data_IF_065076346049
#
_entry.id   IF_065076346049
#
_cell.length_a   1.000
_cell.length_b   1.000
_cell.length_c   1.000
_cell.angle_alpha   90.00
_cell.angle_beta   90.00
_cell.angle_gamma   90.00
#
_symmetry.space_group_name_H-M   'P 1'
#
loop_
_entity.id
_entity.type
_entity.pdbx_description
1 polymer ?
#
# COMPACT_ATOMS: atom_id res chain seq x y z
N UNK A 1 4.26 -8.61 -8.83
CA UNK A 1 5.14 -9.86 -8.40
C UNK A 1 5.88 -10.25 -9.75
N UNK A 2 5.05 -10.61 -10.97
CA UNK A 2 5.96 -11.15 -12.28
C UNK A 2 6.70 -10.18 -12.60
N UNK A 3 6.69 -8.99 -12.67
CA UNK A 3 7.69 -7.75 -12.82
C UNK A 3 8.57 -7.97 -12.47
N UNK A 4 8.94 -8.22 -10.72
CA UNK A 4 9.53 -8.62 -9.73
C UNK A 4 10.61 -9.40 -10.14
N UNK A 5 9.86 -10.61 -10.06
CA UNK A 5 10.48 -11.87 -10.77
C UNK A 5 11.28 -12.02 -12.33
N UNK A 6 10.45 -11.31 -12.69
CA UNK A 6 11.12 -10.58 -14.16
C UNK A 6 12.64 -10.03 -14.08
N UNK A 7 12.46 -9.05 -13.45
CA UNK A 7 14.07 -8.39 -12.42
C UNK A 7 15.30 -9.15 -11.93
N UNK A 8 15.04 -9.89 -11.85
CA UNK A 8 15.75 -11.31 -11.05
C UNK A 8 16.84 -10.66 -10.27
N UNK A 9 16.41 -9.40 -9.64
CA UNK A 9 17.08 -9.03 -8.91
C UNK A 9 17.37 -9.51 -7.11
N UNK A 10 15.74 -10.29 -6.98
CA UNK A 10 15.44 -11.20 -5.29
C UNK A 10 15.89 -12.32 -5.62
N UNK A 11 16.02 -13.38 -4.84
CA UNK A 11 16.97 -14.41 -4.46
C UNK A 11 15.11 -15.33 -4.29
N UNK A 12 14.55 -14.38 -3.43
CA UNK A 12 12.88 -15.26 -3.60
C UNK A 12 11.87 -14.14 -3.23
N UNK A 13 10.97 -14.18 -4.48
CA UNK A 13 10.08 -13.32 -4.68
C UNK A 13 8.76 -14.40 -4.01
N UNK A 14 7.92 -13.90 -3.08
CA UNK A 14 6.76 -14.33 -2.40
C UNK A 14 5.79 -13.08 -2.42
N UNK A 15 3.98 -14.05 -2.86
CA UNK A 15 3.16 -12.70 -2.63
C UNK A 15 2.48 -13.78 -1.90
N UNK A 16 0.99 -13.11 -1.05
CA UNK A 16 0.44 -13.06 -0.41
C UNK A 16 -0.83 -12.35 -0.67
N UNK A 17 -1.97 -13.16 -0.56
CA UNK A 17 -3.33 -12.71 -0.97
C UNK A 17 -4.26 -13.86 0.55
N UNK A 18 -5.74 -13.66 0.04
CA UNK A 18 -6.83 -13.92 0.64
C UNK A 18 -6.44 -15.90 0.27
N UNK A 19 -6.07 -16.45 -0.59
CA UNK A 19 -6.22 -17.52 -1.60
C UNK A 19 -4.72 -18.18 -1.45
N UNK A 20 -3.82 -17.38 -1.07
CA UNK A 20 -2.64 -17.78 -1.00
C UNK A 20 -2.13 -19.24 0.54
N UNK A 21 -0.84 -19.65 0.72
CA UNK A 21 -0.51 -20.10 2.00
C UNK A 21 0.98 -19.71 2.52
N UNK A 22 1.01 -19.10 3.50
CA UNK A 22 -0.02 -18.47 4.43
C UNK A 22 -0.78 -17.69 3.33
N UNK A 23 -2.17 -17.67 3.70
CA UNK A 23 -3.45 -16.28 3.75
C UNK A 23 -2.62 -15.22 4.50
N UNK A 24 -3.29 -14.03 3.93
CA UNK A 24 -3.60 -12.82 4.56
C UNK A 24 -5.05 -12.27 5.00
N UNK A 25 -5.25 -11.77 5.52
CA UNK A 25 -6.29 -11.17 5.84
C UNK A 25 -5.85 -9.76 6.41
N UNK A 26 -6.76 -8.23 6.08
CA UNK A 26 -6.44 -7.57 6.56
C UNK A 26 -7.12 -7.00 8.04
N UNK A 27 -7.89 -7.95 8.21
CA UNK A 27 -8.76 -7.98 9.31
C UNK A 27 -8.38 -9.00 10.11
N UNK A 28 -7.47 -9.68 10.09
CA UNK A 28 -6.70 -10.72 11.21
C UNK A 28 -5.54 -10.71 11.45
N UNK A 29 -4.94 -10.08 12.49
CA UNK A 29 -3.82 -9.30 12.61
C UNK A 29 -2.73 -10.79 12.80
N UNK A 30 -3.35 -11.73 13.18
CA UNK A 30 -2.48 -13.26 13.22
C UNK A 30 -1.99 -13.44 12.25
N UNK A 31 -2.90 -13.52 10.66
CA UNK A 31 -2.65 -13.83 9.37
C UNK A 31 -1.38 -12.67 9.02
N UNK A 32 -1.47 -11.81 9.49
CA UNK A 32 -0.22 -10.61 8.80
C UNK A 32 0.95 -10.93 9.53
N UNK A 33 1.19 -11.50 11.15
CA UNK A 33 1.97 -12.01 11.76
C UNK A 33 3.00 -12.82 11.03
N UNK A 34 2.33 -14.34 10.52
CA UNK A 34 2.36 -15.56 9.84
C UNK A 34 2.81 -14.93 8.86
N UNK A 35 2.50 -14.30 7.90
CA UNK A 35 3.32 -14.18 6.56
C UNK A 35 4.01 -13.48 6.71
N UNK A 36 4.19 -12.61 7.68
CA UNK A 36 5.79 -11.95 7.82
C UNK A 36 6.58 -12.06 8.34
N UNK A 37 6.25 -13.35 9.21
CA UNK A 37 7.80 -14.15 9.37
C UNK A 37 7.87 -15.44 8.79
N UNK A 38 6.81 -15.72 7.95
CA UNK A 38 6.88 -16.60 6.90
C UNK A 38 8.23 -16.03 5.81
N UNK A 39 7.77 -14.85 5.58
CA UNK A 39 8.72 -14.34 4.60
C UNK A 39 10.14 -13.75 4.82
N UNK A 40 10.44 -13.69 6.07
CA UNK A 40 11.54 -13.38 7.04
C UNK A 40 12.31 -14.64 7.53
N UNK A 41 11.65 -15.83 7.28
CA UNK A 41 12.57 -16.70 7.15
C UNK A 41 13.22 -16.98 5.66
N UNK A 42 12.52 -16.77 4.52
CA UNK A 42 13.17 -16.96 3.25
C UNK A 42 14.59 -16.27 3.38
N UNK A 43 14.74 -15.13 4.00
CA UNK A 43 15.76 -14.45 4.23
C UNK A 43 15.16 -12.51 4.43
N UNK A 44 16.19 -11.69 4.10
CA UNK A 44 16.06 -10.59 4.44
C UNK A 44 15.33 -10.00 3.52
N UNK A 45 14.36 -8.93 4.33
CA UNK A 45 13.00 -8.36 3.62
C UNK A 45 13.82 -6.94 3.05
N UNK A 46 14.25 -7.20 2.02
CA UNK A 46 14.46 -6.07 0.69
C UNK A 46 13.85 -5.17 0.57
N UNK A 47 13.01 -6.03 -0.55
CA UNK A 47 11.49 -4.87 -0.70
C UNK A 47 10.38 -5.65 -0.50
N UNK A 48 9.30 -5.28 -0.07
CA UNK A 48 8.28 -5.29 0.85
C UNK A 48 7.24 -4.49 -0.08
N UNK A 49 5.99 -4.70 -0.85
CA UNK A 49 5.23 -3.94 -1.58
C UNK A 49 3.63 -4.17 -0.82
N UNK A 50 3.18 -3.30 -0.22
CA UNK A 50 1.90 -3.70 0.05
C UNK A 50 0.96 -3.17 -1.28
N UNK A 51 0.17 -4.13 -1.78
CA UNK A 51 -1.05 -3.44 -2.93
C UNK A 51 -2.34 -3.64 -2.33
N UNK A 52 -2.56 -3.46 -1.02
CA UNK A 52 -3.63 -3.65 -0.59
C UNK A 52 -4.63 -2.27 -0.90
N UNK A 53 -5.83 -2.56 -1.20
CA UNK A 53 -6.56 -1.13 -1.29
C UNK A 53 -8.41 -1.75 -1.37
N UNK A 54 -9.17 -0.59 -1.05
CA UNK A 54 -10.99 -0.96 -0.77
C UNK A 54 -11.40 0.75 -1.50
N UNK A 55 -11.81 0.85 -1.83
CA UNK A 55 -12.57 2.05 -2.64
C UNK A 55 -14.12 1.31 -3.00
N UNK A 56 -14.39 0.61 -3.61
CA UNK A 56 -15.83 0.09 -3.71
C UNK A 56 -16.11 -1.62 -3.70
N UNK A 57 -17.54 -1.90 -3.32
CA UNK A 57 -17.90 -3.11 -3.44
C UNK A 57 -19.15 -3.23 -4.12
N UNK A 58 -20.00 -4.23 -4.84
CA UNK A 58 -21.49 -4.43 -4.92
C UNK A 58 -21.99 -4.01 -4.25
N UNK A 59 -22.07 -3.40 -2.70
CA UNK A 59 -23.43 -3.42 -1.94
C UNK A 59 -22.83 -1.48 -1.80
N UNK A 60 -21.83 -0.99 -2.08
CA UNK A 60 -21.45 0.19 -1.82
C UNK A 60 -20.00 0.86 -3.30
N UNK A 61 -20.46 2.36 -3.48
CA UNK A 61 -19.63 3.07 -4.05
C UNK A 61 -19.13 3.85 -3.15
N UNK A 62 -17.82 4.70 -3.69
CA UNK A 62 -17.66 6.03 -3.16
C UNK A 62 -18.44 7.41 -3.28
N UNK A 63 -18.78 7.65 -1.64
CA UNK A 63 -19.63 8.69 -1.77
C UNK A 63 -19.37 10.00 -2.76
N UNK A 64 -20.64 10.63 -3.32
CA UNK A 64 -20.42 11.76 -3.93
C UNK A 64 -20.70 13.49 -3.08
N UNK A 65 -21.28 13.03 -2.17
CA UNK A 65 -21.78 14.25 -1.58
C UNK A 65 -21.49 13.53 0.21
N UNK A 66 -21.85 14.77 1.23
CA UNK A 66 -21.60 14.27 2.83
C UNK A 66 -22.96 13.69 3.36
N UNK A 67 -23.86 14.11 2.15
CA UNK A 67 -25.04 13.26 2.55
C UNK A 67 -25.23 11.78 2.85
N UNK A 68 -24.09 11.35 1.75
CA UNK A 68 -24.19 9.24 1.74
C UNK A 68 -23.02 9.25 2.99
N UNK A 69 -23.03 10.22 3.61
CA UNK A 69 -21.74 9.13 4.61
C UNK A 69 -22.37 8.57 5.64
N UNK A 70 -21.52 7.20 5.48
CA UNK A 70 -21.95 6.08 6.19
C UNK A 70 -21.16 5.31 7.48
N UNK A 71 -21.20 5.18 8.54
CA UNK A 71 -20.22 4.74 9.72
C UNK A 71 -19.83 3.49 9.64
N UNK A 72 -20.62 2.72 8.59
CA UNK A 72 -20.03 1.53 8.35
C UNK A 72 -19.55 1.42 7.32
N UNK A 73 -19.36 1.94 6.45
CA UNK A 73 -18.28 2.37 5.22
C UNK A 73 -17.35 2.86 5.60
N UNK A 74 -17.39 4.18 6.38
CA UNK A 74 -15.91 4.55 6.78
C UNK A 74 -15.00 3.82 7.92
N UNK A 75 -15.79 3.22 8.53
CA UNK A 75 -15.21 1.82 9.40
C UNK A 75 -14.32 0.96 8.45
N UNK A 76 -15.09 0.41 7.46
CA UNK A 76 -14.68 -0.70 6.54
C UNK A 76 -13.38 -0.02 5.89
N UNK A 77 -13.44 1.47 5.06
CA UNK A 77 -12.55 1.73 4.30
C UNK A 77 -11.36 2.16 5.45
N UNK A 78 -11.41 2.47 6.32
CA UNK A 78 -10.05 2.86 7.13
C UNK A 78 -9.58 1.28 8.08
N UNK A 79 -10.35 0.61 8.18
CA UNK A 79 -10.00 -1.08 8.49
C UNK A 79 -9.31 -1.64 6.98
N UNK A 80 -9.21 -1.46 5.91
CA UNK A 80 -8.87 -2.35 4.99
C UNK A 80 -7.56 -1.20 4.43
N UNK A 81 -8.03 0.32 4.41
CA UNK A 81 -6.70 1.39 3.80
C UNK A 81 -6.20 1.52 4.63
N UNK A 82 -6.36 1.97 5.80
CA UNK A 82 -5.62 2.21 6.36
C UNK A 82 -5.09 1.15 8.16
N UNK A 83 -5.77 0.88 8.94
CA UNK A 83 -5.77 -0.14 9.89
C UNK A 83 -4.68 -1.36 9.45
N UNK A 84 -5.43 -2.38 8.31
CA UNK A 84 -4.96 -3.06 8.02
C UNK A 84 -3.11 -3.00 7.14
N UNK A 85 -3.04 -1.80 6.34
CA UNK A 85 -1.82 -1.68 5.91
C UNK A 85 -0.98 -1.00 7.14
N UNK A 86 -1.36 -0.69 8.50
CA UNK A 86 -0.65 -0.31 9.52
C UNK A 86 -0.62 -1.22 10.14
N UNK A 87 -1.01 -2.28 10.22
CA UNK A 87 -0.69 -3.64 11.10
C UNK A 87 0.61 -4.72 10.27
N UNK A 88 -0.26 -4.47 8.50
CA UNK A 88 1.06 -4.87 8.21
C UNK A 88 2.98 -4.41 8.39
N UNK A 89 2.75 -2.85 8.81
CA UNK A 89 3.93 -2.27 8.86
C UNK A 89 4.64 -2.56 10.25
N UNK A 90 3.75 -2.62 11.23
CA UNK A 90 3.63 -2.92 12.93
C UNK A 90 4.95 -5.03 12.73
N UNK A 91 4.25 -5.90 11.98
CA UNK A 91 4.88 -7.06 11.54
C UNK A 91 5.91 -7.05 10.59
N UNK A 92 5.99 -6.25 9.70
CA UNK A 92 7.35 -6.03 8.72
C UNK A 92 8.09 -4.99 9.20
N UNK A 93 8.55 -3.87 9.50
CA UNK A 93 9.20 -2.85 9.52
C UNK A 93 10.39 -3.37 10.74
N UNK A 94 9.61 -3.92 12.15
CA UNK A 94 10.92 -4.96 12.56
C UNK A 94 11.28 -5.77 11.86
N UNK A 95 11.31 -6.58 11.09
CA UNK A 95 12.28 -8.01 10.19
C UNK A 95 13.30 -7.16 9.11
N UNK A 96 12.97 -5.59 9.02
CA UNK A 96 13.95 -4.93 8.05
C UNK A 96 15.45 -5.34 8.42
N UNK A 97 16.50 -5.38 7.17
CA UNK A 97 17.69 -5.56 7.64
C UNK A 97 17.92 -3.97 7.94
N UNK A 98 18.82 -3.96 9.27
CA UNK A 98 19.43 -2.69 9.81
C UNK A 98 20.61 -1.89 8.44
N UNK A 99 21.58 -3.07 7.53
CA UNK A 99 22.05 -2.56 7.22
C UNK A 99 21.58 -2.82 5.80
N UNK A 100 21.95 -1.83 4.79
CA UNK A 100 21.94 -1.89 3.47
C UNK A 100 20.30 -1.41 2.75
N UNK A 101 20.02 -0.96 1.73
CA UNK A 101 18.74 -0.75 1.68
C UNK A 101 17.80 -1.45 1.61
N UNK A 102 16.90 -0.82 1.91
CA UNK A 102 15.88 -1.82 2.04
C UNK A 102 14.31 -0.87 2.02
N UNK A 103 13.52 -1.69 1.22
CA UNK A 103 12.24 -0.75 0.93
C UNK A 103 10.69 -1.61 1.61
N UNK A 104 10.43 -0.41 2.31
CA UNK A 104 8.64 -1.09 2.86
C UNK A 104 7.63 0.22 1.71
N UNK A 105 6.89 -0.68 0.70
CA UNK A 105 6.17 0.63 0.29
C UNK A 105 4.65 0.28 0.22
N UNK A 106 3.68 1.21 0.76
CA UNK A 106 2.51 0.96 0.35
C UNK A 106 1.56 1.98 -0.97
N UNK A 107 0.61 1.05 -1.39
CA UNK A 107 -0.27 1.85 -2.41
C UNK A 107 -1.26 2.69 -1.86
N UNK A 108 -0.83 3.89 -1.83
CA UNK A 108 -1.54 5.26 -1.85
C UNK A 108 -2.13 5.38 -2.39
N UNK A 109 -2.71 6.66 -3.26
CA UNK A 109 -3.70 7.59 -4.11
C UNK A 109 -3.48 9.12 -3.52
N UNK A 110 -3.21 9.50 -4.78
CA UNK A 110 -3.39 11.46 -4.89
C UNK A 110 -4.66 11.80 -4.33
N UNK A 111 -5.51 11.32 -4.33
CA UNK A 111 -6.82 12.04 -3.42
C UNK A 111 -6.78 11.66 -2.02
N UNK A 112 -5.55 10.96 -1.35
CA UNK A 112 -5.49 11.16 0.23
C UNK A 112 -4.67 12.45 0.15
N UNK A 113 -4.14 13.45 -0.82
CA UNK A 113 -3.82 14.32 -0.20
C UNK A 113 -4.66 15.35 0.22
N UNK A 114 -4.55 16.26 1.61
CA UNK A 114 -5.87 16.80 2.01
C UNK A 114 -5.50 18.45 1.24
N UNK A 115 -4.22 19.03 0.95
CA UNK A 115 -4.12 19.62 0.43
C UNK A 115 -4.23 20.29 -1.48
N UNK A 116 -4.37 18.96 -1.58
CA UNK A 116 -5.07 18.72 -3.55
C UNK A 116 -6.31 18.41 -3.82
N UNK A 117 -7.29 18.49 -2.74
CA UNK A 117 -8.45 18.11 -2.30
C UNK A 117 -9.30 19.32 -3.61
N UNK A 118 -9.71 19.48 -4.66
CA UNK A 118 -10.57 20.36 -5.56
C UNK A 118 -12.03 19.94 -5.55
N UNK A 119 -12.12 18.68 -5.71
CA UNK A 119 -13.26 18.12 -6.18
C UNK A 119 -14.23 17.37 -5.11
N UNK A 120 -13.38 17.09 -3.91
CA UNK A 120 -15.07 17.25 -2.89
C UNK A 120 -15.20 15.11 -3.33
N UNK A 121 -16.12 15.07 -2.55
CA UNK A 121 -16.24 13.63 -2.93
C UNK A 121 -15.89 11.98 -2.03
N UNK A 122 -15.70 11.17 -1.96
CA UNK A 122 -15.10 10.04 -2.03
C UNK A 122 -14.63 10.13 -0.44
N UNK A 123 -15.39 10.82 0.29
CA UNK A 123 -15.41 11.03 1.82
C UNK A 123 -14.51 9.53 2.54
N UNK A 124 -15.18 8.69 2.34
CA UNK A 124 -14.07 7.38 2.99
C UNK A 124 -12.82 7.27 2.34
N UNK A 125 -12.93 7.26 0.93
CA UNK A 125 -11.59 6.52 0.71
C UNK A 125 -10.37 8.02 1.05
N UNK A 126 -10.89 8.61 0.41
CA UNK A 126 -9.80 10.03 0.69
C UNK A 126 -9.22 10.19 2.05
N UNK A 127 -10.23 9.77 3.04
CA UNK A 127 -9.96 10.29 4.37
C UNK A 127 -8.93 8.98 5.16
N UNK A 128 -9.43 7.67 4.69
CA UNK A 128 -8.39 6.23 4.93
C UNK A 128 -7.15 6.66 3.96
N UNK A 129 -6.90 6.88 3.11
CA UNK A 129 -5.44 7.62 2.32
C UNK A 129 -4.84 8.69 3.19
N UNK A 130 -5.60 9.55 3.23
CA UNK A 130 -4.87 10.09 4.06
C UNK A 130 -4.25 10.03 5.58
N UNK A 131 -5.37 8.79 6.12
CA UNK A 131 -4.72 8.42 7.15
C UNK A 131 -3.64 7.94 7.26
N UNK A 132 -3.83 6.83 5.96
CA UNK A 132 -2.47 6.08 5.58
C UNK A 132 -1.12 6.55 5.46
N UNK A 133 -1.31 8.00 4.35
CA UNK A 133 -0.47 8.69 4.60
C UNK A 133 0.29 9.17 5.64
N UNK A 134 -0.38 9.79 6.76
CA UNK A 134 -0.23 9.84 8.16
C UNK A 134 0.82 8.87 8.88
N UNK A 135 0.35 7.84 8.96
CA UNK A 135 0.99 6.43 9.60
C UNK A 135 2.12 6.19 8.93
N UNK A 136 2.07 6.01 7.31
CA UNK A 136 3.64 5.60 6.52
C UNK A 136 4.24 7.27 7.35
N UNK A 137 4.24 8.23 7.33
CA UNK A 137 5.05 9.35 7.93
C UNK A 137 5.89 9.21 9.27
N UNK A 138 4.42 8.94 10.00
CA UNK A 138 4.85 8.32 11.53
C UNK A 138 5.86 7.30 11.22
N UNK A 139 5.69 6.08 10.76
CA UNK A 139 6.52 4.61 10.67
C UNK A 139 7.81 5.24 10.33
N UNK A 140 8.25 6.05 8.92
CA UNK A 140 9.53 6.34 8.64
C UNK A 140 10.34 6.92 9.49
N UNK A 141 9.60 8.03 10.16
CA UNK A 141 10.33 8.36 11.39
C UNK A 141 10.89 7.73 12.27
N UNK A 142 9.87 6.86 12.71
CA UNK A 142 10.67 5.72 14.17
C UNK A 142 11.68 5.01 13.21
N UNK A 143 11.44 4.36 11.96
CA UNK A 143 12.26 3.11 11.44
C UNK A 143 13.85 3.78 10.97
N UNK A 144 13.91 4.99 10.51
CA UNK A 144 14.95 6.13 10.44
C UNK A 144 16.09 6.13 11.52
N UNK A 145 15.47 6.05 12.88
CA UNK A 145 15.96 6.06 14.06
C UNK A 145 16.77 4.80 14.07
N UNK A 146 16.12 3.74 13.78
CA UNK A 146 16.92 1.92 14.03
C UNK A 146 17.58 1.60 12.62
N UNK A 147 17.17 2.23 11.52
CA UNK A 147 17.93 1.53 10.25
C UNK A 147 17.37 2.89 9.39
N UNK A 148 18.61 3.44 9.00
CA UNK A 148 18.92 4.67 8.54
C UNK A 148 18.87 4.28 6.65
N UNK A 149 19.13 3.26 6.55
CA UNK A 149 19.19 3.05 5.12
C UNK A 149 17.92 2.12 4.83
N UNK A 150 17.03 2.01 5.80
CA UNK A 150 15.75 1.37 5.43
C UNK A 150 14.52 2.75 4.93
N UNK A 151 13.36 2.60 4.22
CA UNK A 151 12.80 3.37 3.04
C UNK A 151 11.61 2.77 3.63
N UNK A 152 10.24 3.41 4.43
CA UNK A 152 9.04 3.45 4.05
C UNK A 152 7.93 4.81 3.92
N UNK A 153 7.86 4.13 2.50
CA UNK A 153 6.84 5.32 1.48
C UNK A 153 5.50 4.72 0.93
N UNK A 154 4.66 5.70 1.01
CA UNK A 154 3.64 5.57 0.54
C UNK A 154 3.73 6.22 -1.20
N UNK A 155 3.14 5.26 -2.12
CA UNK A 155 3.32 5.32 -3.90
C UNK A 155 1.46 5.54 -4.19
N UNK A 156 1.90 6.17 -4.82
CA UNK A 156 0.55 6.39 -5.75
C UNK A 156 0.95 5.69 -7.28
N UNK A 157 0.24 4.76 -7.69
CA UNK A 157 0.56 4.03 -9.02
C UNK A 157 0.13 4.97 -10.13
N UNK A 158 -0.45 5.41 -10.46
CA UNK A 158 -1.77 6.12 -11.21
C UNK A 158 -3.31 5.61 -11.34
N UNK A 159 -3.67 5.87 -12.03
CA UNK A 159 -4.82 5.38 -12.59
C UNK A 159 -4.40 3.94 -13.36
N UNK A 160 -4.52 3.00 -12.60
CA UNK A 160 -4.25 1.74 -13.14
C UNK A 160 -5.66 0.51 -13.76
N UNK A 161 -5.72 0.13 -14.86
CA UNK A 161 -6.64 -0.84 -15.57
C UNK A 161 -6.82 -2.61 -14.16
N UNK A 162 -8.09 -2.00 -13.23
CA UNK A 162 -7.58 -3.36 -12.20
C UNK A 162 -9.69 -3.08 -11.96
N UNK A 163 -9.81 -4.31 -11.40
CA UNK A 163 -11.35 -3.66 -11.04
C UNK A 163 -11.55 -2.82 -9.89
N UNK A 164 -10.62 -2.48 -8.86
CA UNK A 164 -10.83 -1.18 -8.20
C UNK A 164 -10.87 -0.02 -8.84
N UNK A 165 -10.39 -0.05 -10.23
CA UNK A 165 -10.67 1.38 -10.79
C UNK A 165 -11.70 1.34 -12.39
N UNK A 166 -12.20 0.17 -12.73
CA UNK A 166 -13.06 0.03 -13.59
C UNK A 166 -14.36 1.00 -13.78
N UNK A 167 -14.78 1.17 -13.00
CA UNK A 167 -16.48 2.07 -12.68
C UNK A 167 -15.58 3.60 -12.72
N UNK A 168 -14.26 4.25 -12.73
CA UNK A 168 -13.97 5.12 -12.63
C UNK A 168 -12.97 5.58 -14.23
N UNK A 169 -13.33 4.66 -14.85
CA UNK A 169 -12.09 4.88 -16.24
C UNK A 169 -12.44 5.91 -17.02
N UNK A 170 -13.50 5.90 -17.71
CA UNK A 170 -14.64 6.75 -17.79
C UNK A 170 -14.09 8.21 -18.29
N UNK A 171 -13.19 8.90 -16.46
CA UNK A 171 -13.45 10.14 -16.61
C UNK A 171 -12.61 10.97 -17.22
N UNK A 172 -11.74 10.77 -18.08
CA UNK A 172 -10.31 11.34 -18.96
C UNK A 172 -9.00 11.31 -18.28
N UNK A 173 -8.90 10.45 -17.41
CA UNK A 173 -7.72 9.90 -16.86
C UNK A 173 -6.91 9.05 -17.83
N UNK A 174 -5.60 9.11 -17.69
CA UNK A 174 -4.71 8.05 -18.31
C UNK A 174 -4.64 6.73 -17.37
N UNK A 175 -5.46 5.78 -17.76
CA UNK A 175 -5.21 4.54 -17.28
C UNK A 175 -3.92 3.88 -18.07
N UNK A 176 -3.19 3.33 -17.04
CA UNK A 176 -2.39 2.55 -17.16
C UNK A 176 -2.03 1.07 -17.75
N UNK A 177 -1.96 0.21 -18.25
CA UNK A 177 -2.20 -1.31 -18.00
C UNK A 177 -1.18 -1.92 -16.72
N UNK A 178 -1.51 -2.43 -15.88
CA UNK A 178 -0.99 -3.68 -15.08
C UNK A 178 0.32 -3.29 -14.79
N UNK A 179 0.71 -3.93 -16.23
CA UNK A 179 2.40 -4.45 -16.30
C UNK A 179 3.28 -3.27 -15.92
N UNK A 180 2.55 -1.95 -17.00
CA UNK A 180 3.52 -0.66 -17.31
C UNK A 180 3.32 0.22 -15.37
N UNK A 181 2.08 0.27 -14.80
CA UNK A 181 1.92 1.13 -13.83
C UNK A 181 3.57 0.11 -12.45
N UNK A 182 3.29 -1.30 -12.81
CA UNK A 182 3.96 -2.15 -12.05
C UNK A 182 5.61 -2.00 -12.18
N UNK A 183 6.11 -1.28 -13.64
CA UNK A 183 7.51 -1.14 -13.83
C UNK A 183 7.78 0.18 -13.44
N UNK A 184 6.64 0.79 -13.55
CA UNK A 184 7.10 2.32 -13.35
C UNK A 184 7.42 2.32 -11.66
N UNK A 185 6.18 2.01 -10.90
CA UNK A 185 6.84 1.63 -9.65
C UNK A 185 8.00 0.97 -9.10
N UNK A 186 8.35 -0.30 -9.87
CA UNK A 186 9.66 -0.56 -9.23
C UNK A 186 10.99 0.26 -9.68
N UNK A 187 11.03 1.53 -11.00
CA UNK A 187 11.97 2.09 -11.38
C UNK A 187 11.78 3.50 -10.38
N UNK A 188 10.96 4.10 -9.62
CA UNK A 188 10.68 4.49 -8.91
C UNK A 188 11.47 3.94 -7.40
N UNK A 189 10.93 2.96 -7.26
CA UNK A 189 11.87 1.95 -5.87
C UNK A 189 13.22 2.23 -6.11
N UNK A 190 13.75 1.76 -7.01
CA UNK A 190 14.99 1.72 -7.50
C UNK A 190 15.89 2.87 -7.04
N UNK A 191 15.30 4.05 -7.72
CA UNK A 191 15.47 4.99 -7.30
C UNK A 191 16.12 5.46 -5.57
N UNK A 192 14.95 5.09 -5.27
CA UNK A 192 14.38 6.12 -3.31
C UNK A 192 15.87 5.67 -2.74
N UNK A 193 16.36 6.96 -2.50
CA UNK A 193 17.46 6.80 -1.15
C UNK A 193 16.39 7.12 -0.21
N UNK A 194 17.50 6.92 1.67
CA UNK A 194 17.12 7.03 2.31
C UNK A 194 16.34 8.52 2.95
N UNK A 195 16.51 9.73 2.27
CA UNK A 195 16.05 10.91 2.38
C UNK A 195 14.72 10.94 2.07
N UNK A 196 14.12 10.07 0.46
CA UNK A 196 12.70 10.00 0.32
C UNK A 196 12.03 9.40 0.99
N UNK A 197 12.12 8.50 2.53
CA UNK A 197 11.41 7.95 3.69
C UNK A 197 10.48 9.20 3.90
N UNK A 198 9.28 8.34 4.20
CA UNK A 198 8.55 9.43 4.63
C UNK A 198 7.35 10.13 4.21
#
# INVERSE_FOLDING_TARGET
VEAVRTAKTFRHVVSFSRSTTPAIDLLDECSLERAAAFAADLGELRLVIDATGFLHDDRQGPEKSWRQLDAANLARAFALNAIGPALIMKHVLPRLPRSGKSVFATLSARVGSIGDNRLGGWYSYRASKAALNQLVRTAAVELGRRSPNAICVALHPGTVATALSAPFAATGLEVHPPPAAARHLLAVVDQLTAEATG
#
